data_IF_740118140567
#
_entry.id   IF_740118140567
#
_cell.length_a   1.000
_cell.length_b   1.000
_cell.length_c   1.000
_cell.angle_alpha   90.00
_cell.angle_beta   90.00
_cell.angle_gamma   90.00
#
_symmetry.space_group_name_H-M   'P 1'
#
loop_
_entity.id
_entity.type
_entity.pdbx_description
1 polymer ?
#
# COMPACT_ATOMS: atom_id res chain seq x y z
N UNK A 1 -16.29 -21.86 33.46
CA UNK A 1 -15.60 -21.53 34.03
C UNK A 1 -14.64 -22.93 34.66
N UNK A 2 -13.66 -22.68 34.39
CA UNK A 2 -12.33 -24.02 34.47
C UNK A 2 -11.95 -24.44 33.15
N UNK A 3 -11.40 -24.52 32.21
CA UNK A 3 -10.10 -25.23 31.55
C UNK A 3 -10.08 -24.52 29.58
N UNK A 4 -9.18 -23.56 30.27
CA UNK A 4 -8.19 -23.10 29.21
C UNK A 4 -6.62 -22.88 29.74
N UNK A 5 -5.76 -23.63 29.63
CA UNK A 5 -4.52 -23.63 29.73
C UNK A 5 -4.00 -24.92 29.83
N UNK A 6 -3.88 -25.40 28.76
CA UNK A 6 -2.62 -26.68 28.15
C UNK A 6 -2.50 -26.35 26.89
N UNK A 7 -1.43 -25.33 26.28
CA UNK A 7 -1.19 -25.48 24.90
C UNK A 7 0.22 -24.60 24.34
N UNK A 8 1.32 -24.34 25.62
CA UNK A 8 2.09 -23.98 25.50
C UNK A 8 3.60 -24.38 25.88
N UNK A 9 3.51 -25.36 25.28
CA UNK A 9 5.12 -26.37 25.35
C UNK A 9 5.58 -27.26 23.69
N UNK A 10 5.61 -26.45 22.91
CA UNK A 10 5.73 -26.89 21.55
C UNK A 10 6.88 -25.55 20.78
N UNK A 11 7.61 -24.56 21.90
CA UNK A 11 8.27 -23.68 21.17
C UNK A 11 9.94 -23.31 21.22
N UNK A 12 10.18 -24.05 22.60
CA UNK A 12 11.28 -24.25 23.32
C UNK A 12 12.73 -24.93 22.91
N UNK A 13 12.63 -24.92 21.25
CA UNK A 13 13.88 -25.70 20.94
C UNK A 13 15.04 -25.03 19.25
N UNK A 14 15.29 -23.22 19.90
CA UNK A 14 15.75 -22.70 19.34
C UNK A 14 16.89 -21.71 19.52
N UNK A 15 16.94 -21.86 20.65
CA UNK A 15 17.64 -20.60 21.48
C UNK A 15 18.97 -21.51 22.21
N UNK A 16 19.69 -21.93 21.50
CA UNK A 16 20.64 -22.18 22.45
C UNK A 16 22.22 -22.04 21.32
N UNK A 17 22.32 -21.16 20.54
CA UNK A 17 23.62 -20.78 19.99
C UNK A 17 23.22 -19.02 20.29
N UNK A 18 24.00 -18.28 20.96
CA UNK A 18 24.05 -16.92 20.97
C UNK A 18 24.69 -16.52 22.39
N UNK A 19 26.31 -17.68 22.81
CA UNK A 19 27.26 -17.03 23.54
C UNK A 19 28.25 -16.93 23.20
N UNK A 20 28.87 -15.78 22.46
CA UNK A 20 29.91 -14.92 22.20
C UNK A 20 30.15 -13.53 21.61
N UNK A 21 31.06 -13.63 23.10
CA UNK A 21 31.25 -12.13 23.38
C UNK A 21 30.88 -10.99 23.18
N UNK A 22 30.68 -9.74 24.18
CA UNK A 22 31.15 -8.96 24.40
C UNK A 22 30.60 -7.55 24.48
N UNK A 23 30.12 -7.09 25.76
CA UNK A 23 30.09 -5.14 25.87
C UNK A 23 29.46 -5.15 26.02
N UNK A 24 28.04 -4.93 26.54
CA UNK A 24 26.86 -3.83 27.67
C UNK A 24 26.37 -4.71 28.67
N UNK A 25 26.44 -4.88 29.79
CA UNK A 25 25.43 -5.10 30.85
C UNK A 25 24.37 -4.62 30.77
N UNK A 26 23.36 -4.06 30.16
CA UNK A 26 22.09 -3.16 30.44
C UNK A 26 21.35 -4.54 29.96
N UNK A 27 20.54 -4.68 30.82
CA UNK A 27 19.31 -5.06 30.69
C UNK A 27 18.59 -4.91 29.40
N UNK A 28 17.69 -5.64 28.25
CA UNK A 28 17.08 -5.49 27.29
C UNK A 28 15.83 -4.43 27.96
N UNK A 29 16.08 -3.29 27.08
CA UNK A 29 13.98 -2.44 27.48
C UNK A 29 13.92 -2.61 25.67
N UNK A 30 12.70 -2.34 25.80
CA UNK A 30 12.38 -1.76 24.62
C UNK A 30 10.69 -1.00 24.60
N UNK A 31 11.00 -0.37 24.16
CA UNK A 31 8.94 0.60 23.95
C UNK A 31 8.44 0.08 22.66
N UNK A 32 7.86 -0.62 22.72
CA UNK A 32 6.82 -0.52 21.88
C UNK A 32 5.68 0.90 21.63
N UNK A 33 6.02 1.04 20.14
CA UNK A 33 4.89 2.52 19.56
C UNK A 33 3.48 2.33 18.83
N UNK A 34 2.95 3.25 18.70
CA UNK A 34 1.96 2.93 17.87
C UNK A 34 0.99 2.00 18.69
N UNK A 35 1.29 2.46 20.43
CA UNK A 35 0.49 1.84 21.34
C UNK A 35 -1.13 2.02 20.94
N UNK A 36 -2.18 1.65 21.15
CA UNK A 36 -3.54 1.84 21.11
C UNK A 36 -4.23 2.45 22.70
N UNK A 37 -4.65 3.58 22.13
CA UNK A 37 -5.08 4.11 23.40
C UNK A 37 -6.60 3.56 23.89
N UNK A 38 -6.76 3.81 25.03
CA UNK A 38 -7.41 3.28 26.15
C UNK A 38 -8.67 2.98 25.71
N UNK A 39 -9.74 3.95 24.94
CA UNK A 39 -10.48 4.59 24.60
C UNK A 39 -11.16 3.16 22.66
N UNK A 40 -9.45 2.60 22.49
CA UNK A 40 -9.45 1.76 21.07
C UNK A 40 -10.14 0.53 21.51
N UNK A 41 -10.84 -0.02 20.67
CA UNK A 41 -11.59 -1.42 20.78
C UNK A 41 -10.17 -2.72 20.46
N UNK A 42 -9.24 -1.99 20.07
CA UNK A 42 -8.17 -2.67 20.49
C UNK A 42 -7.00 -3.06 21.75
N UNK A 43 -7.25 -2.18 22.79
CA UNK A 43 -6.64 -2.05 23.41
C UNK A 43 -6.33 -2.97 24.45
N UNK A 44 -7.63 -3.56 25.37
CA UNK A 44 -7.28 -5.11 26.06
C UNK A 44 -7.06 -5.66 25.16
N UNK A 45 -7.16 -6.45 24.04
CA UNK A 45 -6.52 -7.20 22.96
C UNK A 45 -5.02 -7.20 23.21
N UNK A 46 -4.29 -5.75 23.13
CA UNK A 46 -2.85 -5.80 23.07
C UNK A 46 -2.65 -5.58 24.93
N UNK A 47 -3.12 -5.17 25.33
CA UNK A 47 -2.83 -5.81 26.38
C UNK A 47 -2.47 -6.79 27.22
N UNK A 48 -3.44 -7.59 26.94
CA UNK A 48 -3.20 -9.20 27.24
C UNK A 48 -2.02 -9.85 26.47
N UNK A 49 -1.47 -9.73 25.01
CA UNK A 49 -0.68 -10.01 24.78
C UNK A 49 0.60 -9.31 25.49
N UNK A 50 0.76 -7.91 25.74
CA UNK A 50 1.86 -7.61 26.45
C UNK A 50 2.30 -8.40 27.72
N UNK A 51 0.89 -8.52 28.13
CA UNK A 51 0.96 -9.62 29.59
C UNK A 51 1.82 -10.86 29.01
N UNK A 52 1.00 -11.83 28.25
CA UNK A 52 1.88 -12.67 28.02
C UNK A 52 3.38 -12.86 27.67
N UNK A 53 3.50 -11.68 26.77
CA UNK A 53 5.02 -12.04 26.68
C UNK A 53 5.89 -11.59 27.47
N UNK A 54 4.99 -10.17 28.45
CA UNK A 54 6.23 -10.09 29.61
C UNK A 54 6.55 -11.55 30.67
N UNK A 55 5.48 -12.28 30.12
CA UNK A 55 5.67 -13.58 31.06
C UNK A 55 6.70 -14.58 30.55
N UNK A 56 6.73 -14.32 29.08
CA UNK A 56 7.72 -15.80 27.91
C UNK A 56 8.92 -14.76 28.65
N UNK A 57 9.07 -13.11 28.38
CA UNK A 57 10.42 -13.11 28.38
C UNK A 57 10.83 -12.09 29.84
N UNK A 58 10.68 -12.14 30.89
CA UNK A 58 10.82 -11.85 32.43
C UNK A 58 12.26 -11.19 32.64
N UNK A 59 12.88 -11.50 31.67
CA UNK A 59 14.23 -10.94 31.86
C UNK A 59 14.50 -9.61 30.95
N UNK A 60 13.56 -9.39 29.94
CA UNK A 60 13.33 -8.15 29.41
C UNK A 60 12.37 -7.32 29.70
N UNK A 61 12.73 -5.35 29.38
CA UNK A 61 11.71 -4.25 30.15
C UNK A 61 10.90 -3.99 29.22
N UNK A 62 10.42 -4.15 29.08
CA UNK A 62 9.08 -4.32 27.83
C UNK A 62 7.92 -3.06 28.38
N UNK A 63 8.04 -1.46 27.68
CA UNK A 63 7.10 -0.88 27.97
C UNK A 63 6.23 -0.46 26.63
N UNK A 64 5.46 0.23 26.64
CA UNK A 64 4.79 0.71 25.53
C UNK A 64 4.55 2.33 25.73
N UNK A 65 4.29 2.39 24.20
CA UNK A 65 4.22 4.35 23.85
C UNK A 65 3.32 4.47 22.97
N UNK A 66 2.22 5.12 22.75
CA UNK A 66 1.28 6.21 22.30
C UNK A 66 1.38 6.38 21.47
N UNK A 67 3.35 6.70 21.10
CA UNK A 67 3.80 7.12 19.37
C UNK A 67 3.12 6.83 18.08
N UNK A 68 2.27 8.46 17.74
CA UNK A 68 2.24 7.34 16.23
C UNK A 68 2.91 8.62 15.52
N UNK A 69 3.19 8.46 14.43
CA UNK A 69 4.33 9.22 13.02
C UNK A 69 3.49 10.39 12.81
N UNK A 70 3.84 11.32 13.26
CA UNK A 70 3.09 12.74 12.57
C UNK A 70 4.12 13.72 11.40
N UNK A 71 4.34 13.77 10.39
CA UNK A 71 4.87 14.42 9.49
C UNK A 71 5.45 16.15 9.74
N UNK A 72 4.60 16.77 11.10
CA UNK A 72 4.86 17.94 11.06
C UNK A 72 5.86 18.10 12.51
N UNK A 73 5.88 16.74 13.66
CA UNK A 73 6.39 16.91 15.11
C UNK A 73 7.75 15.55 14.98
N UNK A 74 7.86 15.11 14.30
CA UNK A 74 8.17 13.52 13.46
C UNK A 74 9.99 13.81 14.19
N UNK A 75 10.19 15.00 13.78
CA UNK A 75 11.88 15.27 13.45
C UNK A 75 12.37 16.13 14.34
N UNK A 76 11.42 16.70 15.57
CA UNK A 76 11.70 17.52 16.69
C UNK A 76 11.49 16.39 17.68
N UNK A 77 11.14 15.43 17.99
CA UNK A 77 10.95 14.43 18.12
C UNK A 77 11.89 13.37 18.54
N UNK A 78 12.43 13.05 17.07
CA UNK A 78 13.36 12.55 16.90
C UNK A 78 14.59 12.89 16.96
N UNK A 79 15.22 13.98 16.85
CA UNK A 79 15.61 15.21 17.18
C UNK A 79 16.54 15.51 18.74
N UNK A 80 15.03 15.24 19.47
CA UNK A 80 15.50 15.49 20.90
C UNK A 80 15.51 13.64 21.85
N UNK A 81 15.54 12.92 20.81
CA UNK A 81 15.61 11.58 21.54
C UNK A 81 14.73 10.96 22.20
N UNK A 82 13.15 11.00 21.68
CA UNK A 82 12.41 11.00 22.63
C UNK A 82 11.40 9.78 21.39
N UNK A 83 11.89 9.10 20.56
CA UNK A 83 11.42 8.05 19.82
C UNK A 83 11.67 7.15 20.47
N UNK A 84 10.34 5.79 20.24
CA UNK A 84 9.92 4.96 21.38
C UNK A 84 11.05 3.31 20.70
N UNK A 85 11.70 2.52 21.05
CA UNK A 85 12.28 1.74 20.32
C UNK A 85 11.80 0.81 19.09
N UNK A 86 10.59 0.86 18.53
CA UNK A 86 10.33 0.75 17.38
C UNK A 86 8.83 1.86 17.61
N UNK A 87 8.56 2.13 15.80
CA UNK A 87 7.24 2.74 15.58
C UNK A 87 6.74 2.49 14.32
N UNK A 88 5.87 2.52 14.30
CA UNK A 88 5.35 2.44 12.14
C UNK A 88 4.62 4.11 11.45
N UNK A 89 5.43 4.19 10.31
CA UNK A 89 5.12 5.26 9.31
C UNK A 89 4.88 4.85 7.79
N UNK A 90 4.68 5.80 7.14
CA UNK A 90 4.02 5.58 5.91
C UNK A 90 5.31 5.07 5.10
N UNK A 91 5.43 4.48 3.89
CA UNK A 91 6.16 3.52 2.92
C UNK A 91 7.29 4.97 2.40
N UNK A 92 6.26 6.31 2.38
CA UNK A 92 6.99 7.74 1.39
C UNK A 92 8.14 8.03 2.50
N UNK A 93 8.18 7.68 3.44
CA UNK A 93 9.14 8.31 4.69
C UNK A 93 10.43 7.66 4.86
N UNK A 94 10.80 6.40 4.93
CA UNK A 94 11.81 5.69 4.40
C UNK A 94 13.08 6.39 3.96
N UNK A 95 13.07 7.65 2.75
CA UNK A 95 14.29 8.15 2.63
C UNK A 95 14.59 8.93 3.99
N UNK A 96 13.37 9.87 3.73
CA UNK A 96 13.90 10.77 5.57
C UNK A 96 14.22 10.38 6.47
N UNK A 97 13.70 9.48 6.63
CA UNK A 97 13.97 8.85 8.01
C UNK A 97 15.49 8.36 8.01
N UNK A 98 15.76 7.01 7.24
CA UNK A 98 17.01 6.72 7.05
C UNK A 98 18.19 7.62 6.86
N UNK A 99 17.73 8.50 5.64
CA UNK A 99 18.81 9.40 5.78
C UNK A 99 19.28 10.56 6.46
N UNK A 100 18.28 10.91 7.52
CA UNK A 100 18.63 12.14 8.88
C UNK A 100 19.31 10.84 9.88
N UNK A 101 19.15 9.58 9.86
CA UNK A 101 19.78 8.59 10.74
C UNK A 101 19.17 8.87 11.78
N UNK A 102 17.74 8.52 12.02
CA UNK A 102 16.80 8.29 12.71
C UNK A 102 16.16 6.90 12.79
N UNK A 103 16.24 6.11 12.03
CA UNK A 103 16.37 4.77 11.90
C UNK A 103 17.63 3.89 11.88
N UNK A 104 17.76 2.92 12.54
CA UNK A 104 18.51 1.81 12.52
C UNK A 104 18.35 0.84 11.22
N UNK A 105 19.68 0.56 10.94
CA UNK A 105 20.06 -0.97 9.44
C UNK A 105 19.26 -1.84 10.52
N UNK A 106 18.49 -2.77 10.41
CA UNK A 106 18.16 -3.66 10.83
C UNK A 106 18.66 -5.36 9.69
N UNK A 107 19.43 -5.01 8.52
CA UNK A 107 19.39 -5.52 7.82
C UNK A 107 20.55 -7.65 8.39
N UNK A 108 20.89 -7.01 9.28
CA UNK A 108 21.39 -8.58 10.11
C UNK A 108 20.24 -8.70 11.31
N UNK A 109 19.43 -8.31 11.53
CA UNK A 109 18.32 -8.83 12.97
C UNK A 109 17.37 -9.14 11.64
N UNK A 110 16.94 -9.09 11.07
CA UNK A 110 16.07 -9.41 9.60
C UNK A 110 16.86 -10.64 9.18
N UNK A 111 17.51 -11.09 8.78
CA UNK A 111 18.32 -12.38 8.44
C UNK A 111 18.66 -12.95 9.88
N UNK A 112 19.00 -13.16 10.72
CA UNK A 112 19.02 -13.49 11.89
C UNK A 112 17.57 -14.13 12.67
N UNK A 113 16.49 -13.62 12.23
CA UNK A 113 15.34 -14.04 12.79
C UNK A 113 14.42 -15.07 11.31
N UNK A 114 15.57 -15.34 9.82
CA UNK A 114 14.68 -15.51 8.69
C UNK A 114 13.58 -14.81 8.45
N UNK A 115 13.38 -13.41 8.34
CA UNK A 115 12.05 -12.67 8.02
C UNK A 115 12.86 -12.65 6.40
N UNK A 116 13.78 -12.23 6.09
CA UNK A 116 14.49 -12.16 4.33
C UNK A 116 13.98 -13.18 3.82
N UNK A 117 13.97 -14.00 4.11
CA UNK A 117 12.86 -15.42 3.19
C UNK A 117 11.87 -15.81 3.45
N UNK A 118 10.96 -14.28 4.28
CA UNK A 118 9.49 -14.87 4.00
C UNK A 118 8.67 -13.49 3.48
N UNK A 119 9.40 -12.49 3.98
CA UNK A 119 8.84 -11.02 3.53
C UNK A 119 8.75 -11.08 2.00
N UNK A 120 7.95 -10.27 1.47
CA UNK A 120 7.53 -10.51 0.17
C UNK A 120 8.48 -9.58 -0.75
N UNK A 121 9.50 -10.23 -1.89
CA UNK A 121 10.58 -9.64 -2.11
C UNK A 121 10.49 -8.30 -2.80
N UNK A 122 9.52 -8.04 -3.36
CA UNK A 122 8.81 -6.78 -3.96
C UNK A 122 8.88 -5.64 -2.80
N UNK A 123 8.38 -5.69 -1.65
CA UNK A 123 8.17 -5.02 -0.20
C UNK A 123 9.48 -4.84 0.40
N UNK A 124 10.45 -6.30 0.31
CA UNK A 124 11.91 -5.99 0.64
C UNK A 124 12.60 -5.01 0.50
N UNK A 125 12.46 -5.03 -1.31
CA UNK A 125 13.24 -4.19 -2.34
C UNK A 125 12.81 -2.89 -1.83
N UNK A 126 11.68 -2.14 -1.45
CA UNK A 126 11.36 -1.18 -1.55
C UNK A 126 11.97 -0.37 0.00
N UNK A 127 12.32 -1.16 0.58
CA UNK A 127 12.82 -0.66 2.17
C UNK A 127 14.13 -0.93 1.92
N UNK A 128 14.93 -1.48 0.88
CA UNK A 128 16.08 -1.84 0.89
C UNK A 128 17.04 -0.71 0.35
N UNK A 129 18.39 0.11 0.87
CA UNK A 129 19.01 0.75 0.11
C UNK A 129 19.77 0.36 -0.99
N UNK A 130 20.54 1.10 -1.21
CA UNK A 130 21.53 0.26 -2.89
C UNK A 130 22.72 -0.37 -2.34
N UNK A 131 22.79 -0.70 -1.21
CA UNK A 131 24.11 -0.76 -0.22
C UNK A 131 23.89 -1.81 0.27
N UNK A 132 22.45 -2.02 0.30
CA UNK A 132 21.63 -3.25 0.89
C UNK A 132 21.48 -3.19 2.34
N UNK A 133 21.28 -2.26 2.97
CA UNK A 133 20.87 -1.90 4.19
C UNK A 133 18.88 -1.63 4.20
N UNK A 134 18.15 -2.63 5.22
CA UNK A 134 17.01 -2.54 5.54
C UNK A 134 16.73 -1.84 6.68
N UNK A 135 16.47 -0.91 6.33
CA UNK A 135 15.45 0.06 7.02
C UNK A 135 14.36 0.09 8.00
N UNK A 136 13.22 -1.15 7.67
CA UNK A 136 12.67 -1.06 8.48
C UNK A 136 11.57 -2.63 7.81
N UNK A 137 10.78 -2.88 8.80
CA UNK A 137 9.83 -4.26 8.59
C UNK A 137 8.75 -3.43 8.05
N UNK A 138 8.20 -4.09 6.41
CA UNK A 138 7.39 -3.63 5.43
C UNK A 138 5.67 -4.27 6.30
N UNK A 139 4.75 -4.13 6.19
CA UNK A 139 3.65 -4.46 6.46
C UNK A 139 2.51 -3.64 5.91
N UNK A 140 1.46 -4.43 5.69
CA UNK A 140 -0.24 -3.78 5.51
C UNK A 140 0.39 -3.24 4.04
N UNK A 141 0.83 -3.97 3.25
CA UNK A 141 1.23 -3.69 1.75
C UNK A 141 -0.28 -3.19 1.28
N UNK A 142 -0.23 -2.88 -0.29
CA UNK A 142 -0.85 -2.75 -1.00
C UNK A 142 -0.57 -2.59 -2.36
N UNK A 143 -0.98 -2.87 -3.52
CA UNK A 143 -0.89 -2.46 -4.96
C UNK A 143 -1.77 -2.09 -5.79
N UNK A 144 -1.94 -0.92 -6.19
CA UNK A 144 -3.23 -0.28 -7.49
C UNK A 144 -3.41 -1.36 -8.37
N UNK A 145 -4.52 -1.85 -8.30
CA UNK A 145 -4.93 -2.28 -10.00
C UNK A 145 -6.12 -1.04 -10.84
N UNK A 146 -6.54 -1.95 -11.44
CA UNK A 146 -8.05 -1.10 -12.58
C UNK A 146 -9.48 -2.34 -12.16
N UNK A 147 -9.83 -1.17 -11.25
CA UNK A 147 -11.00 -2.06 -10.89
C UNK A 147 -12.16 -1.73 -12.08
N UNK A 148 -12.93 -2.81 -12.25
CA UNK A 148 -13.73 -3.09 -13.15
C UNK A 148 -15.25 -3.37 -12.66
N UNK A 149 -16.33 -2.47 -13.35
CA UNK A 149 -17.35 -3.15 -13.78
C UNK A 149 -18.23 -4.00 -14.66
N UNK A 150 -18.18 -5.21 -14.48
CA UNK A 150 -18.73 -6.32 -15.50
C UNK A 150 -19.42 -6.09 -16.39
N UNK A 151 -20.34 -5.56 -15.14
CA UNK A 151 -22.39 -4.81 -16.22
C UNK A 151 -22.07 -4.21 -17.09
N UNK A 152 -21.30 -3.28 -17.09
CA UNK A 152 -20.91 -2.12 -17.98
C UNK A 152 -20.19 -2.69 -18.98
N UNK A 153 -19.19 -3.69 -18.78
CA UNK A 153 -18.25 -4.21 -19.70
C UNK A 153 -19.51 -4.81 -21.02
N UNK A 154 -20.02 -5.77 -20.09
CA UNK A 154 -20.09 -6.69 -20.94
C UNK A 154 -22.11 -5.93 -22.26
N UNK A 155 -22.72 -5.03 -21.59
CA UNK A 155 -23.45 -3.83 -21.93
C UNK A 155 -23.10 -2.99 -23.01
N UNK A 156 -21.25 -2.75 -23.55
CA UNK A 156 -20.35 -2.14 -24.25
C UNK A 156 -19.91 -3.47 -25.51
N UNK A 157 -20.36 -4.71 -25.10
CA UNK A 157 -19.75 -5.76 -26.11
C UNK A 157 -18.24 -6.33 -25.56
N UNK A 158 -17.90 -5.74 -24.53
CA UNK A 158 -16.36 -6.06 -24.10
C UNK A 158 -16.18 -7.28 -23.20
N UNK A 159 -16.28 -8.37 -24.14
CA UNK A 159 -16.10 -9.33 -23.49
C UNK A 159 -15.59 -10.79 -24.30
N UNK A 160 -15.12 -11.37 -23.72
CA UNK A 160 -14.48 -12.85 -24.29
C UNK A 160 -15.48 -13.84 -24.78
N UNK A 161 -14.72 -15.03 -25.57
CA UNK A 161 -15.54 -15.97 -26.49
C UNK A 161 -15.87 -17.00 -24.88
N UNK A 162 -15.44 -16.96 -24.00
CA UNK A 162 -15.84 -17.39 -22.70
C UNK A 162 -16.60 -16.70 -21.35
N UNK A 163 -17.15 -15.62 -21.66
CA UNK A 163 -17.71 -14.94 -21.27
C UNK A 163 -17.12 -13.73 -20.18
N UNK A 164 -15.65 -14.51 -19.70
CA UNK A 164 -15.01 -13.37 -19.13
C UNK A 164 -15.13 -11.56 -19.57
N UNK A 165 -14.86 -10.89 -18.99
CA UNK A 165 -14.57 -9.32 -19.36
C UNK A 165 -13.35 -9.33 -20.37
N UNK A 166 -12.83 -7.89 -21.25
CA UNK A 166 -11.65 -8.08 -21.62
C UNK A 166 -11.18 -6.91 -20.61
N UNK A 167 -9.74 -7.16 -20.50
CA UNK A 167 -8.78 -6.34 -19.66
C UNK A 167 -8.55 -5.75 -20.35
N UNK A 168 -8.05 -4.75 -20.38
CA UNK A 168 -6.92 -3.39 -21.17
C UNK A 168 -5.49 -3.85 -21.02
N UNK A 169 -4.59 -3.49 -21.80
CA UNK A 169 -3.43 -4.21 -21.84
C UNK A 169 -2.49 -2.85 -21.36
N UNK A 170 -2.90 -1.38 -22.14
CA UNK A 170 -2.41 -0.45 -21.96
C UNK A 170 -3.96 0.62 -21.82
N UNK A 171 -3.01 1.68 -21.56
CA UNK A 171 -3.67 3.04 -21.40
C UNK A 171 -4.73 3.57 -22.43
N UNK A 172 -3.76 3.41 -23.96
CA UNK A 172 -4.46 3.29 -25.25
C UNK A 172 -5.56 2.24 -25.14
N UNK A 173 -5.83 1.08 -25.06
CA UNK A 173 -6.87 0.40 -25.01
C UNK A 173 -7.50 0.38 -23.84
N UNK A 174 -7.40 1.20 -22.82
CA UNK A 174 -8.10 1.41 -21.90
C UNK A 174 -9.17 2.83 -22.04
N UNK A 175 -8.35 3.99 -23.18
CA UNK A 175 -8.96 5.01 -23.59
C UNK A 175 -10.15 4.30 -24.48
N UNK A 176 -10.02 3.58 -25.31
CA UNK A 176 -10.52 3.17 -26.30
C UNK A 176 -12.22 2.70 -25.90
N UNK A 177 -11.54 1.53 -24.80
CA UNK A 177 -12.93 0.63 -23.94
C UNK A 177 -13.61 1.67 -23.40
N UNK A 178 -12.81 3.01 -22.48
CA UNK A 178 -13.81 4.01 -21.86
C UNK A 178 -15.12 4.90 -22.65
N UNK A 179 -14.01 4.83 -24.10
CA UNK A 179 -15.13 5.49 -25.20
C UNK A 179 -16.14 4.70 -25.76
N UNK A 180 -15.81 3.17 -25.65
CA UNK A 180 -16.86 2.37 -26.37
C UNK A 180 -18.21 2.13 -25.12
N UNK A 181 -17.56 1.91 -23.66
CA UNK A 181 -18.55 2.08 -22.76
C UNK A 181 -19.10 3.26 -22.90
N UNK A 182 -19.11 4.30 -22.95
CA UNK A 182 -19.92 5.96 -22.93
C UNK A 182 -20.67 5.92 -24.65
N UNK A 183 -20.07 5.58 -25.51
CA UNK A 183 -20.97 5.22 -26.94
C UNK A 183 -21.81 4.10 -26.28
N UNK A 184 -22.27 3.42 -25.63
CA UNK A 184 -22.82 1.99 -25.89
C UNK A 184 -23.95 2.35 -24.54
N UNK A 185 -23.38 2.57 -23.22
CA UNK A 185 -24.02 2.53 -22.06
C UNK A 185 -24.99 3.78 -21.46
N UNK A 186 -24.20 5.04 -22.41
CA UNK A 186 -23.98 6.54 -21.62
C UNK A 186 -23.26 6.63 -20.36
N UNK A 187 -22.95 5.77 -19.90
CA UNK A 187 -22.23 5.97 -18.16
C UNK A 187 -20.73 6.47 -18.97
N UNK A 188 -20.14 6.75 -17.84
CA UNK A 188 -18.68 7.08 -17.82
C UNK A 188 -18.23 6.09 -18.01
N UNK A 189 -16.96 5.93 -19.02
CA UNK A 189 -16.29 4.90 -18.91
C UNK A 189 -15.23 4.87 -17.81
N UNK A 190 -14.42 5.77 -17.75
CA UNK A 190 -13.55 5.72 -16.25
C UNK A 190 -14.06 6.77 -15.53
N UNK A 191 -13.31 6.55 -14.52
CA UNK A 191 -13.55 7.76 -13.59
C UNK A 191 -12.29 7.89 -12.28
N UNK A 192 -12.02 8.94 -12.12
CA UNK A 192 -10.88 9.12 -10.91
C UNK A 192 -11.28 10.63 -10.08
N UNK A 193 -10.37 10.40 -8.89
CA UNK A 193 -10.70 11.53 -8.30
C UNK A 193 -9.68 12.91 -8.49
N UNK A 194 -9.88 14.20 -8.09
CA UNK A 194 -9.72 15.16 -9.19
C UNK A 194 -9.44 16.41 -7.98
N UNK A 195 -9.35 15.94 -6.23
CA UNK A 195 -9.43 17.40 -5.51
C UNK A 195 -8.64 16.00 -4.23
N UNK A 196 -8.82 17.42 -3.25
CA UNK A 196 -8.09 16.35 -1.60
C UNK A 196 -6.82 15.77 -1.75
N UNK A 197 -5.66 16.10 -3.03
CA UNK A 197 -4.47 15.20 -3.22
C UNK A 197 -4.38 14.10 -3.81
N UNK A 198 -6.06 13.90 -4.01
CA UNK A 198 -6.49 11.92 -4.40
C UNK A 198 -6.07 12.01 -5.77
N UNK A 199 -6.36 13.17 -6.79
CA UNK A 199 -6.18 13.23 -8.20
C UNK A 199 -4.92 12.86 -8.37
N UNK A 200 -3.85 13.95 -7.83
CA UNK A 200 -2.50 13.58 -8.06
C UNK A 200 -2.03 12.43 -7.82
N UNK A 201 -2.13 11.64 -6.57
CA UNK A 201 -2.21 10.44 -6.12
C UNK A 201 -2.68 8.85 -6.73
N UNK A 202 -3.73 9.27 -7.67
CA UNK A 202 -4.27 8.26 -8.25
C UNK A 202 -3.37 8.62 -9.88
N UNK A 203 -3.35 9.86 -10.26
CA UNK A 203 -2.62 9.89 -11.98
C UNK A 203 -0.87 9.77 -11.64
N UNK A 204 -0.30 9.68 -10.66
CA UNK A 204 1.17 9.47 -10.71
C UNK A 204 1.52 7.70 -11.31
N UNK A 205 0.40 6.94 -11.29
CA UNK A 205 0.57 5.32 -12.11
C UNK A 205 0.18 5.63 -13.48
N UNK A 206 -0.43 6.69 -13.64
CA UNK A 206 -0.09 6.65 -15.65
C UNK A 206 0.94 7.93 -15.86
N UNK A 207 1.53 8.38 -14.83
CA UNK A 207 2.09 9.56 -15.45
C UNK A 207 4.04 8.67 -15.41
N UNK A 208 3.96 7.71 -14.26
CA UNK A 208 5.23 6.60 -14.04
C UNK A 208 5.23 5.39 -15.34
N UNK A 209 3.99 5.25 -15.65
CA UNK A 209 3.86 4.46 -17.11
C UNK A 209 4.16 4.93 -18.24
N UNK A 210 4.31 6.21 -18.46
CA UNK A 210 4.42 7.16 -19.44
C UNK A 210 6.05 7.39 -19.41
N UNK A 211 6.72 6.97 -18.31
CA UNK A 211 8.43 7.73 -18.17
C UNK A 211 8.47 8.40 -17.18
N UNK A 212 7.20 9.36 -16.87
CA UNK A 212 7.40 10.29 -15.49
C UNK A 212 8.58 9.97 -14.66
N UNK A 213 9.70 11.19 -14.92
CA UNK A 213 10.72 11.20 -13.35
C UNK A 213 10.61 12.80 -12.73
N UNK A 214 9.65 12.41 -11.65
CA UNK A 214 8.92 13.92 -10.65
C UNK A 214 9.61 14.87 -10.36
N UNK A 215 10.72 13.52 -9.31
CA UNK A 215 12.27 14.43 -9.21
C UNK A 215 13.16 13.70 -8.52
N UNK A 216 14.58 14.37 -8.69
CA UNK A 216 15.83 13.79 -8.71
C UNK A 216 16.76 15.01 -7.40
N UNK A 217 17.98 14.33 -7.22
CA UNK A 217 18.88 15.16 -6.65
C UNK A 217 19.70 15.77 -7.25
N UNK A 218 20.58 16.63 -7.53
CA UNK A 218 21.53 17.67 -7.93
C UNK A 218 22.32 16.86 -7.56
N UNK A 219 23.91 17.09 -8.13
CA UNK A 219 25.11 16.82 -7.41
C UNK A 219 25.49 17.34 -5.91
N UNK A 220 24.49 18.32 -5.53
CA UNK A 220 24.78 18.51 -3.82
C UNK A 220 23.83 18.00 -2.69
N UNK A 221 22.96 16.71 -3.59
CA UNK A 221 21.63 16.23 -2.99
C UNK A 221 20.68 17.50 -2.58
N UNK A 222 20.39 18.29 -3.40
CA UNK A 222 19.14 18.92 -3.35
C UNK A 222 18.48 18.46 -4.03
N UNK A 223 16.84 18.10 -4.05
CA UNK A 223 16.30 18.00 -4.57
C UNK A 223 15.55 19.17 -6.26
N UNK A 224 15.66 18.43 -6.99
CA UNK A 224 14.89 19.37 -8.72
C UNK A 224 13.81 18.36 -9.38
N UNK A 225 12.94 19.32 -9.44
CA UNK A 225 11.82 18.92 -10.19
C UNK A 225 11.74 18.56 -11.48
N UNK A 226 11.88 17.60 -12.00
CA UNK A 226 11.71 16.86 -13.53
C UNK A 226 11.05 16.83 -14.20
N UNK A 227 9.42 17.24 -14.04
CA UNK A 227 8.85 16.09 -14.95
C UNK A 227 8.06 17.16 -15.61
N UNK A 228 8.58 18.59 -16.16
CA UNK A 228 8.16 19.08 -17.81
C UNK A 228 8.61 18.55 -18.65
N UNK A 229 8.42 17.41 -19.04
CA UNK A 229 9.41 16.19 -20.00
C UNK A 229 8.12 15.98 -21.07
N UNK A 230 8.74 15.53 -22.24
CA UNK A 230 7.63 14.57 -23.13
C UNK A 230 7.10 14.30 -22.61
N UNK A 231 7.69 12.84 -21.73
CA UNK A 231 6.99 11.75 -21.18
C UNK A 231 5.83 11.98 -20.24
N UNK A 232 5.83 13.54 -19.28
CA UNK A 232 4.50 13.60 -18.35
C UNK A 232 3.29 14.74 -19.25
N UNK A 233 3.78 15.24 -20.74
CA UNK A 233 3.19 15.78 -21.35
C UNK A 233 2.37 14.76 -22.03
N UNK A 234 3.05 13.74 -22.50
CA UNK A 234 2.27 12.27 -23.00
C UNK A 234 1.08 11.95 -22.51
N UNK A 235 1.36 11.91 -20.82
CA UNK A 235 0.32 11.14 -19.89
C UNK A 235 -0.64 12.46 -19.86
N UNK A 236 -0.22 13.91 -19.55
CA UNK A 236 -1.37 14.40 -19.72
C UNK A 236 -2.52 14.36 -21.44
N UNK A 237 -1.83 14.43 -22.11
CA UNK A 237 -2.04 14.49 -23.77
C UNK A 237 -3.42 13.14 -23.45
N UNK A 238 -2.94 11.92 -22.73
CA UNK A 238 -3.71 10.78 -22.74
C UNK A 238 -5.11 11.20 -21.67
N UNK A 239 -4.87 11.96 -20.48
CA UNK A 239 -5.67 12.32 -19.81
C UNK A 239 -6.65 13.51 -20.69
N UNK A 240 -5.94 14.57 -21.40
CA UNK A 240 -7.00 14.86 -22.88
C UNK A 240 -7.90 14.20 -23.64
N UNK A 241 -7.40 13.33 -23.92
CA UNK A 241 -7.85 12.35 -25.10
C UNK A 241 -9.02 11.52 -24.36
N UNK A 242 -9.18 11.39 -23.14
CA UNK A 242 -9.93 10.67 -22.35
C UNK A 242 -11.16 11.35 -22.42
N UNK A 243 -11.10 12.47 -22.16
CA UNK A 243 -12.11 13.68 -21.58
C UNK A 243 -12.75 14.50 -23.10
N UNK A 244 -11.64 14.64 -23.57
CA UNK A 244 -12.35 15.42 -25.04
C UNK A 244 -12.35 14.15 -26.39
N UNK A 245 -11.59 13.37 -26.35
CA UNK A 245 -11.83 12.55 -27.59
C UNK A 245 -12.49 11.35 -27.34
N UNK A 246 -12.32 10.83 -26.11
CA UNK A 246 -13.42 9.51 -25.92
C UNK A 246 -14.61 9.96 -25.39
N UNK A 247 -14.49 11.30 -24.57
CA UNK A 247 -15.69 11.28 -23.48
C UNK A 247 -15.76 10.56 -22.69
N UNK A 248 -14.96 9.77 -22.12
CA UNK A 248 -14.90 8.89 -21.67
C UNK A 248 -15.04 9.02 -19.54
N UNK A 249 -15.01 10.50 -18.92
CA UNK A 249 -15.12 11.11 -17.67
C UNK A 249 -17.22 11.21 -17.66
N UNK A 250 -17.09 11.30 -16.52
CA UNK A 250 -18.75 11.98 -16.12
C UNK A 250 -18.51 13.54 -16.51
N UNK A 251 -19.99 14.43 -16.59
CA UNK A 251 -19.87 15.65 -16.75
C UNK A 251 -19.17 16.16 -15.49
N UNK A 252 -19.56 16.02 -13.95
CA UNK A 252 -19.22 16.74 -13.03
C UNK A 252 -17.60 16.05 -12.54
N UNK A 253 -16.67 16.19 -13.03
CA UNK A 253 -15.22 15.82 -12.38
C UNK A 253 -14.51 16.06 -11.36
N UNK A 254 -15.31 16.97 -10.80
CA UNK A 254 -14.62 17.38 -8.94
C UNK A 254 -15.29 15.71 -8.34
N UNK A 255 -14.37 15.51 -8.19
CA UNK A 255 -14.42 14.38 -7.22
C UNK A 255 -13.50 14.12 -6.04
N UNK A 256 -13.92 13.25 -4.70
CA UNK A 256 -13.17 12.66 -4.12
C UNK A 256 -12.98 11.43 -3.96
N UNK A 257 -12.50 10.60 -3.42
CA UNK A 257 -12.38 9.18 -3.22
C UNK A 257 -13.69 8.70 -3.43
N UNK A 258 -14.38 8.81 -2.36
CA UNK A 258 -15.66 9.17 -1.82
C UNK A 258 -17.23 8.72 -2.68
N UNK A 259 -16.86 9.74 -3.62
CA UNK A 259 -17.76 10.27 -4.52
C UNK A 259 -17.43 9.62 -6.20
N UNK A 260 -16.18 9.27 -5.88
CA UNK A 260 -15.63 8.38 -6.95
C UNK A 260 -16.19 6.46 -7.07
N UNK A 261 -15.93 6.32 -5.62
CA UNK A 261 -17.05 5.05 -5.55
C UNK A 261 -18.33 5.02 -5.61
N UNK A 262 -18.75 5.93 -5.66
CA UNK A 262 -20.96 5.59 -5.74
C UNK A 262 -20.37 5.83 -7.35
N UNK A 263 -20.03 6.14 -7.72
CA UNK A 263 -19.51 6.32 -9.00
C UNK A 263 -19.85 5.40 -9.76
N UNK A 264 -18.87 4.37 -9.61
CA UNK A 264 -18.23 3.04 -9.97
C UNK A 264 -19.35 2.22 -9.18
N UNK A 265 -19.80 2.10 -7.79
CA UNK A 265 -20.92 1.12 -7.23
C UNK A 265 -22.17 1.48 -7.77
N UNK A 266 -22.62 2.47 -7.74
CA UNK A 266 -23.78 2.78 -8.44
C UNK A 266 -24.30 2.60 -10.04
N UNK A 267 -23.20 1.93 -10.86
CA UNK A 267 -23.33 1.71 -11.60
C UNK A 267 -23.46 3.14 -12.83
N UNK A 268 -22.47 4.27 -12.57
CA UNK A 268 -22.01 5.46 -13.31
C UNK A 268 -21.09 5.37 -13.72
N UNK A 269 -19.94 4.33 -13.40
CA UNK A 269 -18.77 4.20 -14.23
C UNK A 269 -18.52 2.95 -14.09
N UNK A 270 -17.69 2.97 -15.32
CA UNK A 270 -17.07 1.34 -15.20
C UNK A 270 -15.44 0.92 -15.47
N UNK A 271 -14.85 1.92 -15.17
CA UNK A 271 -13.63 1.54 -14.75
C UNK A 271 -12.69 2.62 -13.77
N UNK A 272 -11.88 2.52 -12.53
CA UNK A 272 -11.19 2.85 -11.83
C UNK A 272 -9.99 2.72 -11.71
N UNK A 273 -8.97 3.15 -11.32
CA UNK A 273 -7.62 3.01 -10.73
C UNK A 273 -7.45 3.01 -8.97
N UNK A 274 -8.01 1.71 -8.32
CA UNK A 274 -8.26 1.20 -7.03
C UNK A 274 -7.49 -0.40 -6.71
N UNK A 275 -7.26 -0.78 -5.46
CA UNK A 275 -7.48 -1.85 -4.99
C UNK A 275 -7.71 -3.14 -5.41
N UNK A 276 -7.81 -4.08 -5.46
CA UNK A 276 -8.66 -5.49 -5.82
C UNK A 276 -9.91 -5.36 -5.03
N UNK A 277 -9.73 -5.37 -3.81
CA UNK A 277 -10.93 -5.38 -3.12
C UNK A 277 -11.60 -4.31 -2.46
N UNK A 278 -11.98 -3.51 -3.10
CA UNK A 278 -12.73 -2.28 -2.62
C UNK A 278 -14.38 -2.27 -2.01
N UNK A 279 -14.47 -2.18 -0.25
CA UNK A 279 -15.43 -3.07 0.29
C UNK A 279 -16.80 -2.44 0.50
N UNK A 280 -16.45 -0.87 0.19
CA UNK A 280 -17.49 0.18 0.38
C UNK A 280 -18.70 -0.32 -1.01
N UNK A 281 -18.33 -0.64 -2.26
CA UNK A 281 -18.68 -1.18 -3.71
C UNK A 281 -20.04 -2.02 -3.35
N UNK A 282 -19.66 -2.82 -2.48
CA UNK A 282 -20.61 -4.03 -1.65
C UNK A 282 -21.68 -3.97 -0.52
N UNK A 283 -20.95 -3.15 0.26
CA UNK A 283 -20.96 -2.80 1.69
C UNK A 283 -21.85 -1.46 1.90
N UNK A 284 -21.42 -0.41 0.88
CA UNK A 284 -22.41 1.12 1.17
C UNK A 284 -23.14 1.00 -0.24
N UNK A 285 -22.93 0.77 -1.47
CA UNK A 285 -23.50 0.78 -2.40
C UNK A 285 -24.03 -0.49 -2.76
N UNK A 286 -24.42 -1.43 -1.96
CA UNK A 286 -24.80 -2.56 -2.53
C UNK A 286 -24.77 -3.30 -4.13
N UNK A 287 -23.27 -3.09 -5.32
CA UNK A 287 -22.98 -3.02 -6.50
C UNK A 287 -22.79 -4.71 -5.47
N UNK A 288 -23.60 -5.76 -6.95
CA UNK A 288 -23.46 -7.32 -6.79
C UNK A 288 -21.84 -7.58 -7.12
N UNK A 289 -21.11 -8.25 -6.07
CA UNK A 289 -19.79 -8.68 -6.47
C UNK A 289 -19.39 -9.56 -7.80
N UNK A 290 -20.45 -9.96 -7.88
CA UNK A 290 -20.67 -10.84 -9.32
C UNK A 290 -19.94 -9.75 -10.73
N UNK A 291 -20.57 -8.47 -10.46
CA UNK A 291 -20.27 -7.67 -11.30
C UNK A 291 -18.92 -6.73 -11.06
N UNK A 292 -17.91 -7.32 -10.22
CA UNK A 292 -16.77 -7.08 -9.78
C UNK A 292 -15.45 -7.47 -10.73
N UNK A 293 -14.43 -6.73 -11.12
CA UNK A 293 -13.36 -7.43 -11.78
C UNK A 293 -12.56 -6.67 -11.00
N UNK A 294 -11.18 -7.20 -10.96
CA UNK A 294 -9.78 -6.36 -10.82
C UNK A 294 -8.91 -6.78 -12.05
N UNK A 295 -8.25 -6.19 -12.40
CA UNK A 295 -6.91 -6.33 -13.19
C UNK A 295 -5.36 -5.71 -12.99
N UNK A 296 -4.54 -6.14 -13.45
CA UNK A 296 -3.61 -5.44 -13.67
C UNK A 296 -3.49 -4.04 -13.79
N UNK A 297 -2.75 -2.39 -13.44
CA UNK A 297 -2.74 -1.27 -14.38
C UNK A 297 -2.35 -1.43 -15.76
N UNK A 298 -2.69 -0.80 -17.12
CA UNK A 298 -2.10 -0.70 -17.88
C UNK A 298 -1.17 -0.70 -18.10
N UNK A 299 -0.33 -0.95 -19.00
CA UNK A 299 0.99 -0.57 -19.40
C UNK A 299 1.19 0.77 -19.88
N UNK A 300 2.24 1.32 -19.91
CA UNK A 300 2.15 2.46 -20.71
C UNK A 300 3.45 2.55 -21.42
N UNK A 301 3.88 3.73 -22.45
CA UNK A 301 5.30 3.11 -23.28
C UNK A 301 6.36 2.99 -22.34
N UNK A 302 6.40 3.16 -21.09
CA UNK A 302 7.56 2.89 -20.20
C UNK A 302 7.62 1.59 -19.46
N UNK A 303 6.53 1.09 -19.38
CA UNK A 303 6.44 0.20 -18.59
C UNK A 303 4.58 -0.34 -18.13
N UNK A 304 4.57 -1.21 -17.04
CA UNK A 304 3.39 -1.39 -16.49
C UNK A 304 4.06 -0.64 -14.91
N UNK A 305 3.59 0.49 -14.35
CA UNK A 305 3.64 0.90 -13.22
C UNK A 305 2.59 0.66 -11.95
N UNK A 306 2.79 -0.10 -10.76
CA UNK A 306 1.62 0.53 -9.85
C UNK A 306 2.16 0.85 -8.39
N UNK A 307 1.84 1.79 -7.97
CA UNK A 307 1.81 2.45 -6.47
C UNK A 307 1.64 1.47 -5.63
N UNK A 308 2.60 0.95 -4.72
CA UNK A 308 2.58 0.31 -3.61
C UNK A 308 2.41 1.13 -2.17
N UNK A 309 1.76 1.23 -1.55
CA UNK A 309 1.74 1.59 -0.44
C UNK A 309 1.55 0.83 0.94
N UNK A 310 1.49 1.24 2.28
CA UNK A 310 1.07 0.32 3.37
C UNK A 310 2.27 1.63 4.56
N UNK A 311 2.33 -0.03 5.31
CA UNK A 311 3.33 0.78 6.72
C UNK A 311 4.78 0.50 6.63
N UNK A 312 5.68 1.11 7.12
CA UNK A 312 6.99 0.43 7.49
C UNK A 312 7.18 0.42 9.08
N UNK A 313 7.69 -0.78 9.95
CA UNK A 313 7.89 -0.62 11.40
C UNK A 313 9.63 -0.39 11.42
N UNK A 314 9.52 0.71 12.29
CA UNK A 314 11.08 1.39 12.19
C UNK A 314 11.53 1.27 13.41
N UNK A 315 12.91 1.26 13.58
CA UNK A 315 13.54 0.78 14.93
C UNK A 315 14.48 2.26 14.97
N UNK A 316 14.42 2.51 16.39
CA UNK A 316 15.03 3.86 16.70
C UNK A 316 17.00 3.49 16.49
N UNK A 317 17.90 4.54 15.54
CA UNK A 317 18.62 4.34 15.62
C UNK A 317 19.86 4.54 16.47
N UNK A 318 19.47 4.55 18.02
CA UNK A 318 19.91 4.40 18.96
C UNK A 318 19.92 3.23 19.87
N UNK A 319 18.69 2.23 19.66
CA UNK A 319 18.26 1.67 20.31
C UNK A 319 19.77 0.30 19.90
N UNK A 320 19.84 -0.87 21.05
CA UNK A 320 20.93 -1.71 20.77
C UNK A 320 20.25 -2.66 20.34
N UNK A 321 21.33 -3.48 19.86
CA UNK A 321 21.06 -4.70 18.55
C UNK A 321 20.01 -5.62 19.46
N UNK A 322 19.97 -5.75 21.13
CA UNK A 322 19.37 -6.82 21.78
C UNK A 322 18.29 -6.31 22.02
N UNK A 323 18.05 -4.66 22.04
CA UNK A 323 16.64 -4.36 21.96
C UNK A 323 16.19 -4.37 20.90
N UNK A 324 16.83 -4.23 19.58
CA UNK A 324 15.98 -4.38 18.05
C UNK A 324 15.70 -5.88 17.93
N UNK A 325 16.10 -7.18 18.24
CA UNK A 325 15.56 -8.38 18.48
C UNK A 325 14.40 -8.61 19.89
N UNK A 326 14.53 -7.81 20.40
CA UNK A 326 13.64 -8.18 21.58
C UNK A 326 12.39 -7.87 20.64
N UNK A 327 12.74 -6.40 19.81
CA UNK A 327 11.14 -5.84 19.34
C UNK A 327 10.76 -6.65 17.73
N UNK A 328 11.72 -7.37 17.42
CA UNK A 328 11.33 -7.96 16.38
C UNK A 328 10.73 -9.60 17.21
N UNK A 329 11.02 -9.79 17.65
CA UNK A 329 10.59 -11.01 18.89
C UNK A 329 9.30 -10.57 18.91
N UNK A 330 8.97 -9.39 19.47
CA UNK A 330 7.35 -9.20 20.23
C UNK A 330 6.69 -9.26 18.79
N UNK A 331 7.01 -8.70 17.44
CA UNK A 331 6.18 -8.81 16.18
C UNK A 331 6.47 -10.66 15.62
N UNK A 332 7.01 -10.81 15.97
CA UNK A 332 7.25 -12.75 15.24
C UNK A 332 5.99 -13.01 16.24
N UNK A 333 6.04 -13.13 17.52
CA UNK A 333 4.88 -13.85 18.42
C UNK A 333 3.50 -13.39 18.42
N UNK A 334 3.39 -12.22 18.40
CA UNK A 334 2.18 -11.86 17.96
C UNK A 334 1.43 -12.20 16.80
N UNK A 335 2.61 -12.66 15.50
CA UNK A 335 2.13 -13.89 14.26
C UNK A 335 2.13 -12.19 12.94
N UNK A 336 2.17 -11.20 13.29
CA UNK A 336 2.18 -10.29 12.87
C UNK A 336 3.58 -10.44 11.26
N UNK A 337 4.94 -11.27 11.91
CA UNK A 337 5.81 -11.35 11.00
C UNK A 337 6.19 -12.64 11.49
N UNK A 338 5.46 -13.83 11.56
CA UNK A 338 5.72 -15.06 11.97
C UNK A 338 6.28 -15.88 10.79
N UNK A 339 7.63 -16.60 10.47
CA UNK A 339 7.76 -17.67 9.14
C UNK A 339 6.97 -18.72 9.50
N UNK A 340 6.28 -18.99 10.58
CA UNK A 340 5.16 -20.43 10.47
C UNK A 340 4.27 -20.03 11.18
N UNK A 341 3.28 -20.55 10.13
CA UNK A 341 1.71 -20.19 10.62
C UNK A 341 1.21 -20.99 11.88
N UNK A 342 1.14 -20.56 13.18
CA UNK A 342 0.13 -21.64 14.30
C UNK A 342 -1.28 -21.67 14.00
N UNK A 343 -1.62 -22.58 14.59
CA UNK A 343 -2.80 -22.98 14.49
C UNK A 343 -3.99 -22.12 15.32
N UNK A 344 -3.31 -21.34 16.09
CA UNK A 344 -4.09 -20.13 16.69
C UNK A 344 -4.20 -18.88 15.40
N UNK A 345 -3.64 -19.05 14.64
CA UNK A 345 -3.31 -18.04 13.85
C UNK A 345 -4.41 -19.04 12.81
N UNK A 346 -4.78 -19.50 12.43
CA UNK A 346 -5.56 -20.30 11.15
C UNK A 346 -6.81 -20.31 11.75
N UNK A 347 -6.81 -20.52 13.11
CA UNK A 347 -8.40 -20.28 13.90
C UNK A 347 -8.85 -18.83 14.15
N UNK A 348 -8.04 -18.23 13.79
CA UNK A 348 -8.43 -16.62 13.91
C UNK A 348 -8.84 -16.11 12.42
N UNK A 349 -7.97 -16.60 11.31
CA UNK A 349 -8.21 -16.52 9.97
C UNK A 349 -9.78 -16.88 9.42
N UNK A 350 -10.07 -18.03 9.87
CA UNK A 350 -11.62 -18.88 10.28
C UNK A 350 -12.25 -17.74 10.21
N UNK A 351 -11.97 -17.61 11.68
CA UNK A 351 -13.55 -16.42 12.37
C UNK A 351 -13.37 -14.74 11.91
N UNK A 352 -12.18 -14.51 11.34
CA UNK A 352 -12.26 -13.47 10.66
C UNK A 352 -12.96 -13.45 9.11
N UNK A 353 -13.10 -14.47 8.26
CA UNK A 353 -13.67 -14.87 7.22
C UNK A 353 -15.33 -15.36 7.24
N UNK A 354 -15.50 -15.59 8.47
CA UNK A 354 -16.65 -15.77 8.51
C UNK A 354 -17.61 -14.32 9.22
N UNK A 355 -17.03 -13.42 9.50
CA UNK A 355 -16.90 -12.33 10.11
C UNK A 355 -17.45 -11.56 8.81
N UNK A 356 -16.55 -11.90 7.71
CA UNK A 356 -16.51 -10.96 6.53
C UNK A 356 -17.38 -11.31 5.78
N UNK A 357 -18.09 -12.74 5.79
CA UNK A 357 -19.26 -13.39 5.00
C UNK A 357 -20.69 -12.87 5.60
N UNK A 358 -20.41 -12.87 6.72
CA UNK A 358 -21.76 -12.20 7.59
C UNK A 358 -21.93 -10.94 7.08
N UNK A 359 -21.07 -10.13 6.68
CA UNK A 359 -20.86 -8.95 6.56
C UNK A 359 -21.31 -8.49 5.05
N UNK A 360 -21.43 -9.64 4.41
CA UNK A 360 -21.59 -9.50 2.65
C UNK A 360 -20.22 -8.70 2.01
N UNK A 361 -19.07 -8.87 2.92
CA UNK A 361 -17.83 -8.71 2.08
C UNK A 361 -17.41 -9.49 1.25
N UNK A 362 -16.43 -8.64 0.20
CA UNK A 362 -15.71 -9.32 -0.81
C UNK A 362 -14.80 -10.35 -0.19
N UNK A 363 -14.28 -11.67 -0.34
CA UNK A 363 -13.34 -12.42 0.17
C UNK A 363 -12.75 -13.02 -1.16
N UNK A 364 -11.83 -12.89 -1.48
CA UNK A 364 -10.85 -13.32 -2.45
C UNK A 364 -10.50 -14.78 -1.72
N UNK A 365 -9.94 -16.04 -2.90
CA UNK A 365 -9.75 -17.16 -2.34
C UNK A 365 -7.97 -16.55 -1.63
N UNK A 366 -7.41 -15.83 -1.84
CA UNK A 366 -5.80 -16.05 -1.07
C UNK A 366 -5.50 -13.97 -1.27
N UNK A 367 -4.76 -13.81 -0.35
CA UNK A 367 -4.42 -11.93 -0.30
C UNK A 367 -4.23 -12.31 -1.68
N UNK A 368 -4.61 -11.08 -2.36
CA UNK A 368 -4.38 -9.96 -3.55
C UNK A 368 -2.65 -9.47 -3.73
N UNK A 369 -2.32 -9.26 -2.81
CA UNK A 369 -0.82 -8.59 -2.77
C UNK A 369 -0.82 -8.97 -1.17
N UNK A 370 0.18 -10.12 -0.55
CA UNK A 370 0.92 -10.57 0.61
C UNK A 370 1.49 -10.08 1.39
N UNK A 371 1.46 -9.59 2.46
CA UNK A 371 3.38 -8.60 2.68
C UNK A 371 4.16 -10.24 3.14
N UNK A 372 3.97 -11.45 3.24
CA UNK A 372 4.70 -12.54 3.53
C UNK A 372 4.54 -13.87 2.39
N UNK A 373 5.16 -14.27 1.48
CA UNK A 373 5.24 -15.50 0.86
C UNK A 373 6.68 -16.68 1.71
N UNK A 374 5.54 -17.78 1.11
CA UNK A 374 6.64 -18.78 1.72
C UNK A 374 6.73 -19.47 2.84
N UNK A 375 5.77 -18.61 3.70
CA UNK A 375 5.93 -19.17 5.35
C UNK A 375 5.81 -20.44 5.53
N UNK A 376 6.43 -21.46 6.29
CA UNK A 376 5.74 -22.82 6.79
C UNK A 376 4.32 -22.49 7.15
N UNK A 377 3.00 -23.67 6.16
CA UNK A 377 2.24 -23.94 6.80
C UNK A 377 1.24 -22.42 6.26
N UNK A 378 2.04 -21.92 5.54
CA UNK A 378 0.96 -20.58 4.49
C UNK A 378 -0.50 -20.96 3.82
N UNK A 379 -0.36 -22.05 3.01
CA UNK A 379 -1.70 -22.82 2.42
C UNK A 379 -2.85 -23.53 3.22
N UNK A 380 -2.41 -23.30 4.81
CA UNK A 380 -3.50 -23.46 5.84
C UNK A 380 -4.52 -21.99 6.00
N UNK A 381 -3.66 -20.87 5.54
CA UNK A 381 -4.33 -19.75 5.95
C UNK A 381 -5.08 -19.41 4.37
N UNK A 382 -4.57 -19.97 2.80
CA UNK A 382 -5.63 -19.51 1.91
C UNK A 382 -6.21 -20.48 1.82
N UNK A 383 -6.19 -21.96 2.38
CA UNK A 383 -7.55 -22.50 2.26
C UNK A 383 -8.30 -22.80 3.22
N UNK A 384 -8.29 -21.72 4.14
CA UNK A 384 -9.65 -20.94 4.73
C UNK A 384 -9.74 -19.98 4.26
N UNK A 385 -9.32 -18.96 3.22
CA UNK A 385 -10.04 -18.29 2.59
C UNK A 385 -10.38 -18.10 1.52
N UNK A 386 -10.01 -19.51 0.61
CA UNK A 386 -10.72 -20.45 -0.26
C UNK A 386 -12.26 -21.04 0.25
N UNK A 387 -12.22 -21.53 1.21
CA UNK A 387 -13.42 -21.98 1.52
C UNK A 387 -14.27 -21.32 2.20
N UNK A 388 -13.92 -19.90 2.37
CA UNK A 388 -15.29 -18.66 2.10
C UNK A 388 -15.38 -17.59 1.18
N UNK A 389 -14.13 -18.09 -0.07
CA UNK A 389 -14.56 -17.46 -0.97
C UNK A 389 -15.42 -17.42 -1.54
N UNK A 390 -16.44 -16.09 -2.31
CA UNK A 390 -17.56 -15.71 -2.56
C UNK A 390 -17.68 -15.01 -3.96
N UNK A 391 -16.12 -15.06 -4.70
CA UNK A 391 -16.43 -14.03 -6.35
C UNK A 391 -15.91 -15.49 -7.51
N UNK A 392 -16.10 -15.32 -8.37
CA UNK A 392 -15.11 -15.85 -9.45
C UNK A 392 -13.58 -15.25 -9.53
N UNK A 393 -12.64 -16.74 -8.95
CA UNK A 393 -11.44 -16.32 -9.33
C UNK A 393 -10.74 -15.43 -10.58
N UNK A 394 -11.42 -16.10 -11.93
CA UNK A 394 -11.43 -15.51 -13.24
C UNK A 394 -11.28 -14.16 -13.35
N UNK A 395 -12.12 -13.33 -12.33
CA UNK A 395 -12.04 -11.65 -12.36
C UNK A 395 -10.80 -11.14 -11.92
N UNK A 396 -10.24 -12.04 -11.12
CA UNK A 396 -9.18 -11.52 -10.51
C UNK A 396 -7.72 -11.72 -10.73
N UNK A 397 -7.81 -13.11 -11.94
CA UNK A 397 -6.52 -13.71 -12.39
C UNK A 397 -5.90 -13.03 -13.10
N UNK A 398 -5.62 -11.67 -13.82
CA UNK A 398 -4.69 -10.92 -14.21
C UNK A 398 -3.67 -9.85 -13.14
N UNK A 399 -5.01 -9.58 -11.93
CA UNK A 399 -4.25 -9.07 -10.80
C UNK A 399 -3.37 -9.81 -9.57
N UNK A 400 -3.12 -11.09 -10.36
CA UNK A 400 -2.48 -11.98 -9.76
C UNK A 400 -1.14 -11.97 -10.12
N UNK A 401 -1.48 -11.80 -11.32
CA UNK A 401 0.06 -11.84 -12.14
C UNK A 401 0.86 -10.62 -11.80
N UNK A 402 2.17 -10.67 -10.89
CA UNK A 402 2.63 -9.07 -10.55
C UNK A 402 3.83 -9.25 -11.97
N UNK A 403 4.41 -9.97 -12.56
CA UNK A 403 5.64 -10.26 -13.09
C UNK A 403 6.19 -9.12 -13.78
N UNK A 404 5.09 -8.32 -14.66
CA UNK A 404 5.58 -7.57 -15.24
C UNK A 404 5.30 -6.34 -14.71
N UNK A 405 5.28 -5.89 -13.58
CA UNK A 405 4.16 -5.09 -12.88
C UNK A 405 5.57 -3.99 -12.03
N UNK A 406 6.27 -2.96 -12.36
CA UNK A 406 6.70 -2.39 -11.36
C UNK A 406 6.20 -1.34 -10.01
N UNK A 407 6.26 -2.34 -9.07
CA UNK A 407 5.94 -1.18 -8.22
C UNK A 407 6.69 -0.28 -7.46
N UNK A 408 6.05 0.66 -7.52
CA UNK A 408 6.56 1.84 -6.79
C UNK A 408 6.30 2.62 -5.59
N UNK A 409 6.81 2.92 -4.68
CA UNK A 409 6.02 3.71 -3.60
C UNK A 409 6.23 5.05 -4.16
N UNK A 410 5.29 6.04 -3.28
CA UNK A 410 5.28 7.58 -3.63
C UNK A 410 6.57 8.11 -3.83
N UNK A 411 6.85 9.36 -4.11
CA UNK A 411 8.02 10.27 -4.47
C UNK A 411 8.32 10.40 -3.02
N UNK A 412 9.55 10.77 -3.11
CA UNK A 412 10.71 10.66 -1.73
C UNK A 412 10.45 11.87 -0.61
N UNK A 413 10.01 13.01 -1.28
CA UNK A 413 10.30 14.39 -0.26
C UNK A 413 8.54 15.20 -0.96
N UNK A 414 8.26 15.88 -0.44
CA UNK A 414 7.17 16.63 -0.28
C UNK A 414 6.01 16.13 -1.38
N UNK A 415 5.41 14.67 -1.22
CA UNK A 415 4.61 13.94 -1.74
C UNK A 415 3.20 14.25 -2.29
N UNK A 416 2.80 14.76 -1.22
CA UNK A 416 1.67 15.65 -0.73
C UNK A 416 1.14 16.80 -1.49
N UNK A 417 2.77 17.32 -1.26
CA UNK A 417 2.27 18.73 -2.07
C UNK A 417 2.41 18.63 -3.63
N UNK A 418 3.07 17.30 -4.14
CA UNK A 418 3.25 16.97 -5.84
C UNK A 418 1.77 16.56 -6.08
N UNK A 419 1.35 15.96 -4.66
CA UNK A 419 -0.30 15.72 -5.96
C UNK A 419 -1.45 16.99 -5.26
N UNK A 420 -0.98 17.83 -4.62
CA UNK A 420 -1.80 19.02 -5.17
C UNK A 420 -1.59 20.02 -5.71
N UNK A 421 -0.60 20.07 -6.39
CA UNK A 421 0.13 20.67 -7.98
C UNK A 421 -0.93 19.70 -8.91
N UNK A 422 -0.56 18.16 -8.61
CA UNK A 422 -1.26 17.32 -9.83
C UNK A 422 -2.72 17.33 -9.47
N UNK A 423 -3.75 17.78 -8.83
CA UNK A 423 -4.80 17.90 -8.75
C UNK A 423 -5.03 19.02 -9.65
N UNK A 424 -4.28 20.43 -9.58
CA UNK A 424 -4.87 21.22 -10.40
C UNK A 424 -4.62 20.99 -11.33
N UNK A 425 -3.59 20.64 -11.84
CA UNK A 425 -3.28 20.17 -13.49
C UNK A 425 -4.35 19.69 -13.89
N UNK A 426 -4.79 18.54 -13.11
CA UNK A 426 -5.78 17.39 -13.55
C UNK A 426 -7.04 18.55 -14.23
N UNK A 427 -7.13 19.21 -12.88
CA UNK A 427 -8.83 19.53 -12.75
C UNK A 427 -8.66 20.77 -14.34
N UNK A 428 -7.46 21.34 -14.19
CA UNK A 428 -7.10 22.24 -15.47
C UNK A 428 -7.74 21.45 -17.11
N UNK A 429 -6.63 19.98 -17.31
CA UNK A 429 -7.04 19.45 -18.38
C UNK A 429 -8.41 19.14 -18.50
N UNK A 430 -9.47 18.79 -17.43
CA UNK A 430 -10.63 17.96 -17.45
C UNK A 430 -11.48 19.31 -17.46
N UNK A 431 -11.56 20.28 -17.43
CA UNK A 431 -12.36 21.38 -17.89
C UNK A 431 -12.18 22.49 -18.50
N UNK A 432 -10.74 22.65 -19.08
CA UNK A 432 -10.57 23.27 -20.43
C UNK A 432 -9.77 22.39 -21.62
N UNK A 433 -10.98 22.65 -22.43
CA UNK A 433 -10.49 22.49 -23.89
C UNK A 433 -9.69 22.54 -24.70
N UNK A 434 -9.71 23.68 -24.50
CA UNK A 434 -8.24 25.04 -25.13
C UNK A 434 -7.12 24.56 -24.27
N UNK A 435 -6.40 23.84 -23.53
CA UNK A 435 -5.51 23.99 -22.58
C UNK A 435 -4.50 23.87 -23.48
N UNK A 436 -3.17 24.38 -22.63
CA UNK A 436 -2.04 24.50 -23.53
C UNK A 436 -0.99 23.47 -22.62
N UNK A 437 -1.17 22.47 -22.67
CA UNK A 437 -0.23 20.91 -21.74
C UNK A 437 0.98 21.63 -21.68
N UNK A 438 2.07 22.54 -22.55
CA UNK A 438 2.98 22.94 -22.26
C UNK A 438 3.27 23.75 -21.21
N UNK A 439 2.36 24.83 -21.72
CA UNK A 439 2.20 25.46 -20.23
C UNK A 439 2.03 24.90 -18.98
N UNK A 440 0.88 24.72 -19.11
CA UNK A 440 0.01 23.67 -18.02
C UNK A 440 1.74 23.28 -17.05
N UNK A 441 2.62 22.09 -17.68
CA UNK A 441 3.23 21.18 -17.19
C UNK A 441 5.10 22.33 -16.95
N UNK A 442 5.13 22.67 -17.50
CA UNK A 442 6.01 23.75 -17.07
C UNK A 442 5.60 24.94 -16.09
N UNK A 443 4.79 25.31 -15.25
CA UNK A 443 4.07 25.74 -14.33
C UNK A 443 4.08 25.09 -13.46
N UNK A 444 3.28 23.55 -13.41
CA UNK A 444 2.89 22.92 -12.39
C UNK A 444 4.74 22.79 -11.83
N UNK A 445 5.37 22.24 -13.08
CA UNK A 445 6.92 21.74 -12.34
C UNK A 445 7.96 23.10 -11.76
N UNK A 446 7.59 24.70 -12.20
CA UNK A 446 8.08 25.73 -11.52
C UNK A 446 7.35 25.79 -10.32
N UNK A 447 6.03 25.66 -10.24
CA UNK A 447 5.79 26.01 -8.88
C UNK A 447 5.88 24.96 -7.73
N UNK A 448 5.84 23.59 -8.19
CA UNK A 448 6.39 22.62 -7.22
C UNK A 448 7.93 22.85 -7.01
N UNK A 449 8.98 23.56 -7.92
CA UNK A 449 10.22 23.80 -7.06
C UNK A 449 10.28 24.44 -6.70
N UNK A 450 9.65 25.76 -6.82
CA UNK A 450 9.95 27.15 -6.08
C UNK A 450 8.92 27.42 -4.71
N UNK A 451 8.21 26.35 -4.93
CA UNK A 451 7.21 26.83 -3.57
C UNK A 451 7.07 25.55 -2.44
N UNK A 452 7.95 24.09 -3.22
CA UNK A 452 7.85 23.01 -2.42
C UNK A 452 9.81 22.38 -2.20
N UNK A 453 10.07 22.32 -3.35
CA UNK A 453 11.03 21.48 -3.44
C UNK A 453 12.53 22.65 -2.55
N UNK A 454 12.40 24.03 -2.88
CA UNK A 454 13.41 24.70 -2.52
C UNK A 454 13.24 25.26 -1.25
N UNK A 455 12.26 24.43 -0.56
CA UNK A 455 11.95 25.29 0.76
C UNK A 455 12.49 23.61 2.27
N UNK A 456 12.73 22.73 1.29
CA UNK A 456 13.20 21.48 2.05
C UNK A 456 14.60 21.71 2.41
#
# INVERSE_FOLDING_TARGET
MKKFLSGLAASAMLLSVLSGCGGATGKVSVSIGNWPSKEQSQYELYQSRLEAFKEAHPEWDVNTAEFVYDTKSFVTTAAGGRLPTTWSAPFTEIAMISEAGYCADISKNIKDAGLDKVINPELLKLVTDDKGHIWGLPHTAYAQGLTINKKLFKEAGLVNADGTVKTPKTYDELAEFAGMIRQKTGKAGFVMPTMNNQGGWNFINVAWSYGTEFMKQDENGKWKATFNSDEFKSALKWLYDMKWKYNAFPEDNFMDHGKRMQQLGTYQAAMTIAGPVEQSLVTQYDMDKADIACTRLPAGPAGRYAQTGGAVEFFDAKAGEQDINAAITWFIEQGGFATEIADEQVAKEEEDMQQNLAKGRIILPKLAFPDFVGRVGEEKLDNVRAKYSNVDIADYADYYSFEDVTLKAEEPVACQQLYAVLDGVIQEILTNKNVDIDAVAAAAEKDFQKNHLDNL
#
